data_IF_508749876625
#
_entry.id   IF_508749876625
#
_cell.length_a   1.000
_cell.length_b   1.000
_cell.length_c   1.000
_cell.angle_alpha   90.00
_cell.angle_beta   90.00
_cell.angle_gamma   90.00
#
_symmetry.space_group_name_H-M   'P 1'
#
loop_
_entity.id
_entity.type
_entity.pdbx_description
1 polymer ?
#
# COMPACT_ATOMS: atom_id res chain seq x y z
N UNK A 1 -37.76 -1.89 -1.91
CA UNK A 1 -37.17 -1.05 -1.07
C UNK A 1 -35.90 -1.25 -1.28
N UNK A 2 -35.38 -1.13 -2.27
CA UNK A 2 -33.66 -1.59 -2.54
C UNK A 2 -33.20 -0.14 -3.11
N UNK A 3 -32.64 0.28 -2.23
CA UNK A 3 -31.85 1.94 -2.88
C UNK A 3 -30.62 1.46 -3.46
N UNK A 4 -30.56 0.81 -4.70
CA UNK A 4 -29.25 0.76 -5.42
C UNK A 4 -27.76 1.12 -4.98
N UNK A 5 -26.82 0.57 -4.26
CA UNK A 5 -25.86 1.45 -4.30
C UNK A 5 -24.73 2.02 -4.97
N UNK A 6 -24.95 1.62 -6.08
CA UNK A 6 -24.69 2.03 -7.72
C UNK A 6 -24.77 3.60 -7.62
N UNK A 7 -25.88 4.02 -7.19
CA UNK A 7 -26.09 5.77 -7.33
C UNK A 7 -25.47 6.50 -6.23
N UNK A 8 -25.39 5.63 -5.04
CA UNK A 8 -24.29 6.53 -3.85
C UNK A 8 -22.89 6.52 -4.44
N UNK A 9 -22.38 5.14 -4.96
CA UNK A 9 -20.82 5.52 -5.45
C UNK A 9 -20.70 6.12 -6.66
N UNK A 10 -21.51 6.72 -7.59
CA UNK A 10 -21.18 7.96 -8.57
C UNK A 10 -21.54 9.33 -8.09
N UNK A 11 -21.78 9.68 -6.73
CA UNK A 11 -22.35 10.98 -6.67
C UNK A 11 -20.92 11.21 -5.58
N UNK A 12 -20.42 10.32 -5.03
CA UNK A 12 -19.23 10.45 -4.46
C UNK A 12 -18.03 10.69 -5.08
N UNK A 13 -18.11 10.26 -6.85
CA UNK A 13 -16.70 10.24 -7.57
C UNK A 13 -17.19 11.05 -9.02
N UNK A 14 -18.32 12.03 -8.87
CA UNK A 14 -18.05 12.92 -10.18
C UNK A 14 -18.57 14.50 -9.43
N UNK A 15 -17.91 14.42 -8.33
CA UNK A 15 -18.24 16.13 -7.36
C UNK A 15 -16.73 16.40 -7.85
N UNK A 16 -15.67 16.34 -8.50
CA UNK A 16 -14.07 17.07 -8.95
C UNK A 16 -13.93 17.32 -10.21
N UNK A 17 -14.78 16.74 -11.52
CA UNK A 17 -14.35 16.67 -12.88
C UNK A 17 -14.11 18.02 -13.44
N UNK A 18 -13.98 18.98 -12.66
CA UNK A 18 -13.55 20.21 -13.68
C UNK A 18 -12.69 21.27 -13.33
N UNK A 19 -11.35 20.97 -13.63
CA UNK A 19 -10.57 22.27 -13.73
C UNK A 19 -9.44 21.54 -14.77
N UNK A 20 -9.73 22.08 -16.09
CA UNK A 20 -8.66 22.17 -17.12
C UNK A 20 -7.24 21.92 -16.86
N UNK A 21 -6.76 21.04 -17.34
CA UNK A 21 -5.24 21.03 -17.88
C UNK A 21 -4.17 20.64 -17.26
N UNK A 22 -4.22 19.29 -16.24
CA UNK A 22 -2.91 18.06 -15.74
C UNK A 22 -4.07 17.35 -15.46
N UNK A 23 -3.87 16.18 -16.13
CA UNK A 23 -3.84 15.01 -15.15
C UNK A 23 -3.11 14.79 -14.18
N UNK A 24 -3.19 15.84 -12.62
CA UNK A 24 -2.51 15.33 -11.89
C UNK A 24 -3.41 14.27 -10.99
N UNK A 25 -2.05 12.68 -10.84
CA UNK A 25 -2.96 11.80 -10.22
C UNK A 25 -2.51 11.93 -8.62
N UNK A 26 -3.98 11.61 -8.38
CA UNK A 26 -4.17 12.13 -6.69
C UNK A 26 -2.51 11.24 -5.84
N UNK A 27 -1.95 11.70 -5.01
CA UNK A 27 -0.68 11.39 -4.36
C UNK A 27 -1.72 10.87 -3.24
N UNK A 28 -0.74 9.60 -2.43
CA UNK A 28 -1.14 9.05 -0.84
C UNK A 28 0.37 8.23 -0.59
N UNK A 29 0.52 8.47 0.66
CA UNK A 29 1.82 7.89 1.52
C UNK A 29 1.02 7.41 2.81
N UNK A 30 1.44 6.23 2.93
CA UNK A 30 1.29 5.31 3.66
C UNK A 30 2.43 5.23 4.55
N UNK A 31 2.25 5.23 6.02
CA UNK A 31 3.11 5.13 6.51
C UNK A 31 2.67 3.71 7.63
N UNK A 32 3.49 2.63 7.21
CA UNK A 32 4.09 1.23 8.18
C UNK A 32 4.81 0.76 9.03
N UNK A 33 4.48 0.79 10.10
CA UNK A 33 5.51 0.76 11.26
C UNK A 33 5.42 -0.90 11.94
N UNK A 34 4.28 -1.41 11.84
CA UNK A 34 4.49 -2.90 12.70
C UNK A 34 5.24 -4.11 12.15
N UNK A 35 6.02 -5.33 12.93
CA UNK A 35 6.40 -6.14 12.34
C UNK A 35 5.47 -6.80 11.37
N UNK A 36 6.21 -7.43 10.57
CA UNK A 36 5.47 -8.18 9.62
C UNK A 36 5.09 -9.65 10.25
N UNK A 37 3.97 -10.57 9.93
CA UNK A 37 3.74 -11.52 10.61
C UNK A 37 3.39 -11.71 11.86
N UNK A 38 2.99 -10.90 12.92
CA UNK A 38 2.72 -10.49 14.32
C UNK A 38 0.94 -10.55 14.15
N UNK A 39 0.93 -9.92 12.88
CA UNK A 39 -1.00 -9.19 13.23
C UNK A 39 -1.17 -8.78 11.92
N UNK A 40 -2.19 -8.40 11.59
CA UNK A 40 -2.66 -8.21 10.44
C UNK A 40 -2.06 -6.72 9.65
N UNK A 41 -1.26 -5.87 10.17
CA UNK A 41 -1.94 -4.49 10.02
C UNK A 41 -0.30 -4.23 8.52
N UNK A 42 0.38 -4.72 8.76
CA UNK A 42 1.27 -4.90 6.99
C UNK A 42 0.38 -5.33 6.41
N UNK A 43 -0.41 -6.90 5.84
CA UNK A 43 -1.20 -7.56 4.98
C UNK A 43 -2.45 -6.62 4.56
N UNK A 44 -2.75 -6.18 5.24
CA UNK A 44 -4.19 -4.48 5.32
C UNK A 44 -3.59 -3.65 4.26
N UNK A 45 -2.34 -3.15 5.00
CA UNK A 45 -1.62 -2.20 4.25
C UNK A 45 -1.28 -2.27 2.82
N UNK A 46 -0.66 -3.08 2.72
CA UNK A 46 -0.58 -3.69 0.84
C UNK A 46 -1.88 -3.97 0.05
N UNK A 47 -2.41 -4.45 0.77
CA UNK A 47 -3.83 -4.57 0.30
C UNK A 47 -4.72 -3.72 -0.22
N UNK A 48 -4.89 -2.23 0.52
CA UNK A 48 -5.38 -1.43 0.26
C UNK A 48 -4.06 -0.63 -0.46
N UNK A 49 -3.02 -0.70 -0.83
CA UNK A 49 -2.04 0.17 -1.30
C UNK A 49 -2.26 -0.31 -3.22
N UNK A 50 -2.38 -1.91 -2.86
CA UNK A 50 -2.82 -2.62 -4.34
C UNK A 50 -4.09 -1.94 -4.92
N UNK A 51 -5.00 -2.19 -3.97
CA UNK A 51 -6.02 -1.69 -4.65
C UNK A 51 -6.50 -0.14 -5.02
N UNK A 52 -5.52 0.80 -4.50
CA UNK A 52 -5.45 2.26 -5.41
C UNK A 52 -4.71 2.57 -5.70
N UNK A 53 -3.69 1.42 -6.69
CA UNK A 53 -3.27 1.51 -7.88
C UNK A 53 -3.78 0.70 -8.76
N UNK A 54 -4.66 0.43 -8.96
CA UNK A 54 -5.88 -0.35 -9.76
C UNK A 54 -6.45 0.75 -11.06
N UNK A 55 -6.52 0.50 -11.98
CA UNK A 55 -6.77 0.93 -13.08
C UNK A 55 -8.18 2.21 -12.71
N UNK A 56 -8.92 1.27 -11.81
CA UNK A 56 -10.12 2.11 -11.70
C UNK A 56 -9.89 3.49 -10.62
N UNK A 57 -9.13 3.67 -9.71
CA UNK A 57 -8.61 4.40 -9.02
C UNK A 57 -7.21 5.13 -9.73
N UNK A 58 -6.61 4.87 -9.92
CA UNK A 58 -5.14 5.18 -10.88
C UNK A 58 -4.51 6.62 -9.71
N UNK A 59 -4.48 6.29 -8.09
CA UNK A 59 -3.53 6.88 -7.61
C UNK A 59 -1.82 6.78 -7.51
N UNK A 60 -1.14 7.89 -7.32
CA UNK A 60 0.49 7.36 -6.93
C UNK A 60 0.31 6.93 -5.17
N UNK A 61 0.87 5.80 -5.15
CA UNK A 61 0.66 5.35 -3.81
C UNK A 61 2.63 5.27 -3.50
N UNK A 62 2.90 5.77 -2.57
CA UNK A 62 4.41 6.03 -1.25
C UNK A 62 4.30 5.01 -0.23
N UNK A 63 5.19 4.26 -0.09
CA UNK A 63 5.11 3.27 1.28
C UNK A 63 6.45 3.98 1.82
N UNK A 64 5.91 4.24 3.31
CA UNK A 64 6.58 4.28 4.21
C UNK A 64 7.13 3.41 5.14
N UNK A 65 8.24 2.81 5.17
CA UNK A 65 8.35 1.37 6.22
C UNK A 65 9.07 1.99 7.46
N UNK A 66 9.05 2.09 8.55
CA UNK A 66 9.22 2.51 9.88
C UNK A 66 9.26 1.39 11.07
N UNK A 67 9.72 1.46 12.36
CA UNK A 67 9.72 0.76 13.18
C UNK A 67 9.86 -0.42 12.81
N UNK A 68 9.39 -1.27 13.09
CA UNK A 68 9.79 -2.86 13.20
C UNK A 68 9.21 -3.21 11.67
N UNK A 69 8.43 -2.39 10.97
CA UNK A 69 7.89 -2.64 9.44
C UNK A 69 9.01 -3.05 8.34
N UNK A 70 10.31 -2.61 8.63
CA UNK A 70 11.23 -2.62 7.86
C UNK A 70 11.87 -3.78 7.70
N UNK A 71 11.65 -4.70 8.76
CA UNK A 71 11.91 -6.09 8.45
C UNK A 71 10.72 -7.07 7.09
N UNK A 72 9.80 -5.92 6.88
CA UNK A 72 8.82 -6.65 6.13
C UNK A 72 10.05 -6.45 4.49
N UNK A 73 10.34 -5.60 4.11
CA UNK A 73 11.48 -5.49 3.13
C UNK A 73 12.80 -6.69 3.39
N UNK A 74 12.57 -7.74 4.38
CA UNK A 74 13.83 -8.43 4.27
C UNK A 74 13.60 -9.87 3.39
N UNK A 75 14.80 -9.60 2.54
CA UNK A 75 14.84 -10.75 1.57
C UNK A 75 14.94 -12.49 2.35
N UNK A 76 13.88 -13.57 1.68
CA UNK A 76 14.11 -14.82 1.69
C UNK A 76 13.24 -14.83 2.92
N UNK A 77 12.00 -14.25 2.99
CA UNK A 77 11.21 -14.45 4.38
C UNK A 77 10.72 -16.06 4.25
N UNK A 78 10.45 -16.75 5.28
CA UNK A 78 10.07 -17.59 5.59
C UNK A 78 9.03 -17.73 6.57
N UNK A 79 7.67 -17.08 5.37
CA UNK A 79 6.32 -17.05 6.46
C UNK A 79 5.83 -18.49 7.01
N UNK A 80 4.95 -18.03 8.06
CA UNK A 80 3.77 -18.81 8.71
C UNK A 80 3.26 -19.90 7.87
N UNK A 81 2.94 -21.09 8.10
CA UNK A 81 2.79 -21.57 7.12
C UNK A 81 0.72 -21.24 7.16
N UNK A 82 0.81 -21.40 5.71
CA UNK A 82 -0.51 -20.39 5.52
C UNK A 82 -1.28 -19.10 5.74
N UNK A 83 0.17 -18.47 5.81
CA UNK A 83 0.19 -16.80 5.53
C UNK A 83 1.02 -16.90 4.25
N UNK A 84 0.68 -15.61 3.85
CA UNK A 84 1.05 -14.41 2.28
C UNK A 84 2.35 -14.30 2.13
N UNK A 85 3.00 -14.40 1.36
CA UNK A 85 4.61 -14.02 1.23
C UNK A 85 4.11 -12.29 1.10
N UNK A 86 4.90 -11.63 2.32
CA UNK A 86 4.72 -10.52 2.21
C UNK A 86 5.87 -9.68 1.59
N UNK A 87 6.79 -10.60 1.51
CA UNK A 87 7.74 -10.18 0.48
C UNK A 87 7.79 -9.84 -1.05
N UNK A 88 6.63 -11.27 -1.30
CA UNK A 88 6.18 -11.39 -2.74
C UNK A 88 5.13 -9.97 -2.76
N UNK A 89 3.86 -9.81 -2.06
CA UNK A 89 3.28 -8.45 -2.02
C UNK A 89 4.03 -7.47 -2.18
N UNK A 90 5.22 -7.37 -1.72
CA UNK A 90 5.85 -5.98 -1.94
C UNK A 90 6.89 -5.59 -3.04
N UNK A 91 6.89 -6.79 -3.72
CA UNK A 91 7.59 -7.20 -4.85
C UNK A 91 6.71 -7.01 -5.75
N UNK A 92 5.44 -7.35 -5.70
CA UNK A 92 4.13 -6.94 -6.78
C UNK A 92 4.04 -5.53 -6.68
N UNK A 93 3.52 -4.92 -5.43
CA UNK A 93 3.17 -3.35 -5.04
C UNK A 93 4.92 -2.64 -6.22
N UNK A 94 5.59 -2.93 -6.28
CA UNK A 94 6.92 -2.23 -6.71
C UNK A 94 7.18 -2.38 -8.54
N UNK A 95 6.34 -3.65 -8.80
CA UNK A 95 6.28 -3.38 -9.83
C UNK A 95 5.10 -2.67 -11.03
N UNK A 96 4.39 -2.71 -9.70
CA UNK A 96 2.87 -1.71 -9.97
C UNK A 96 3.38 -0.36 -9.97
N UNK A 97 4.55 0.01 -9.74
CA UNK A 97 5.36 1.60 -10.09
C UNK A 97 4.88 2.14 -8.05
N UNK A 98 4.65 1.44 -7.07
CA UNK A 98 4.29 2.19 -5.78
C UNK A 98 5.89 2.24 -5.34
N UNK A 99 5.80 3.52 -4.80
CA UNK A 99 7.42 3.87 -4.31
C UNK A 99 7.49 3.38 -3.06
N UNK A 100 8.05 2.75 -2.69
CA UNK A 100 9.18 2.48 -1.24
C UNK A 100 10.09 2.54 -0.09
N UNK A 101 9.81 2.93 0.48
CA UNK A 101 11.05 3.35 1.35
C UNK A 101 11.26 3.32 2.74
N UNK A 102 12.15 2.88 3.18
CA UNK A 102 12.85 1.71 4.28
C UNK A 102 13.41 3.50 5.39
N UNK A 103 12.98 3.14 6.89
CA UNK A 103 13.70 3.78 7.63
C UNK A 103 15.53 3.54 7.56
N UNK A 104 15.95 4.28 7.14
CA UNK A 104 17.46 3.70 7.28
C UNK A 104 17.84 3.32 8.90
N UNK A 105 18.05 4.87 9.80
CA UNK A 105 17.95 4.37 11.27
C UNK A 105 17.29 2.88 11.75
N UNK A 106 15.71 2.66 11.26
CA UNK A 106 15.33 1.42 12.25
C UNK A 106 15.96 0.53 11.12
N UNK A 107 15.90 0.20 9.92
CA UNK A 107 16.97 -0.70 9.23
C UNK A 107 18.38 -1.15 9.86
N UNK A 108 19.14 -0.31 10.27
CA UNK A 108 20.37 -0.80 10.87
C UNK A 108 20.35 -0.93 12.39
N UNK A 109 18.98 -0.32 12.88
CA UNK A 109 18.86 -1.28 14.54
C UNK A 109 18.56 -2.64 14.45
N UNK A 110 17.73 -2.82 13.13
CA UNK A 110 17.10 -4.42 13.08
C UNK A 110 18.59 -5.33 12.48
N UNK A 111 19.74 -4.61 12.06
CA UNK A 111 20.87 -5.69 11.71
C UNK A 111 20.61 -5.50 10.11
N UNK A 112 19.77 -5.05 9.46
CA UNK A 112 19.54 -5.00 8.05
C UNK A 112 20.70 -4.24 6.73
N UNK A 113 20.86 -4.72 5.77
CA UNK A 113 21.74 -3.74 4.71
C UNK A 113 20.98 -4.17 3.77
#
# INVERSE_FOLDING_TARGET
>A
MEISYEKLFQRIYISNRHICGVDRLETITMILQSAPYGNERIWNGFRLARALTTAAIRMKVNIFLTGDAVTTAKKGQKPPKGHYSLEEMLKELIRQGVNVTACSTCTAARGLT
#
